data_IF_598193543637
#
_entry.id   IF_598193543637
#
_cell.length_a   1.000
_cell.length_b   1.000
_cell.length_c   1.000
_cell.angle_alpha   90.00
_cell.angle_beta   90.00
_cell.angle_gamma   90.00
#
_symmetry.space_group_name_H-M   'P 1'
#
loop_
_entity.id
_entity.type
_entity.pdbx_description
1 polymer ?
#
# COMPACT_ATOMS: atom_id res chain seq x y z
N UNK A 1 -17.96 -1.25 -0.69
CA UNK A 1 -17.15 -2.11 -0.19
C UNK A 1 -15.27 -2.32 -0.36
N UNK A 2 -14.94 -1.52 -0.77
CA UNK A 2 -13.37 -0.47 -0.07
C UNK A 2 -12.79 -0.20 1.28
N UNK A 3 -14.48 0.80 1.21
CA UNK A 3 -14.34 1.59 2.56
C UNK A 3 -14.36 0.41 3.99
N UNK A 4 -15.01 -0.31 3.51
CA UNK A 4 -15.75 -1.63 4.87
C UNK A 4 -14.82 -2.51 4.88
N UNK A 5 -13.90 -2.84 4.06
CA UNK A 5 -12.46 -3.83 3.89
C UNK A 5 -11.59 -2.87 5.16
N UNK A 6 -11.97 -1.19 4.95
CA UNK A 6 -10.65 -0.50 5.23
C UNK A 6 -11.22 -0.55 6.94
N UNK A 7 -12.50 0.06 7.32
CA UNK A 7 -13.29 -0.47 8.22
C UNK A 7 -12.83 -1.40 9.22
N UNK A 8 -12.96 -2.74 8.85
CA UNK A 8 -12.46 -3.96 9.03
C UNK A 8 -10.80 -3.85 9.50
N UNK A 9 -10.19 -3.33 8.89
CA UNK A 9 -8.78 -3.05 8.76
C UNK A 9 -7.94 -2.53 9.92
N UNK A 10 -9.25 -1.52 9.88
CA UNK A 10 -9.17 -0.25 11.15
C UNK A 10 -9.36 -0.93 12.21
N UNK A 11 -10.41 -1.98 12.48
CA UNK A 11 -10.85 -2.56 13.79
C UNK A 11 -9.45 -3.49 14.18
N UNK A 12 -9.19 -4.28 13.43
CA UNK A 12 -8.38 -5.39 13.68
C UNK A 12 -7.17 -5.04 13.68
N UNK A 13 -6.35 -3.78 12.75
CA UNK A 13 -5.27 -3.47 13.08
C UNK A 13 -3.95 -4.49 12.46
N UNK A 14 -4.53 -5.90 12.34
CA UNK A 14 -3.75 -6.89 12.17
C UNK A 14 -2.37 -6.41 10.86
N UNK A 15 -3.17 -5.80 9.78
CA UNK A 15 -2.51 -5.61 8.56
C UNK A 15 -1.93 -4.07 8.16
N UNK A 16 -2.36 -3.27 9.14
CA UNK A 16 -2.02 -1.99 9.23
C UNK A 16 -0.27 -1.58 9.39
N UNK A 17 0.11 -1.31 8.53
CA UNK A 17 1.53 -0.78 8.70
C UNK A 17 1.85 0.25 8.82
N UNK A 18 1.33 1.53 8.65
CA UNK A 18 1.39 3.07 9.03
C UNK A 18 -0.10 3.43 8.80
N UNK A 19 -0.15 4.63 9.76
CA UNK A 19 -1.17 5.49 9.39
C UNK A 19 -1.24 6.96 9.75
N UNK A 20 -1.45 7.59 9.42
CA UNK A 20 -2.01 9.11 10.31
C UNK A 20 -3.63 9.62 10.23
N UNK A 21 -3.62 10.70 10.15
CA UNK A 21 -5.33 11.41 10.97
C UNK A 21 -6.31 11.51 9.36
N UNK A 22 -4.96 11.46 8.40
CA UNK A 22 -6.14 11.36 7.42
C UNK A 22 -6.26 10.18 5.98
N UNK A 23 -4.99 9.40 6.19
CA UNK A 23 -4.34 7.85 5.40
C UNK A 23 -4.11 6.92 6.52
N UNK A 24 -4.21 6.04 5.82
CA UNK A 24 -3.40 4.50 5.96
C UNK A 24 -3.12 3.58 4.92
N UNK A 25 -1.83 2.99 5.32
CA UNK A 25 -1.56 1.83 4.69
C UNK A 25 -1.56 0.59 5.07
N UNK A 26 -1.95 -0.26 4.27
CA UNK A 26 -2.04 -1.47 4.74
C UNK A 26 -1.47 -2.90 3.32
N UNK A 27 -1.17 -3.69 4.31
CA UNK A 27 -1.11 -5.35 3.53
C UNK A 27 -2.07 -5.68 3.31
N UNK A 28 -3.07 -5.67 1.90
CA UNK A 28 -4.59 -6.13 1.19
C UNK A 28 -4.06 -7.30 2.02
N UNK A 29 -5.40 -8.36 2.59
CA UNK A 29 -5.37 -9.59 2.35
C UNK A 29 -5.40 -10.49 1.39
N UNK A 30 -5.18 -9.74 0.52
CA UNK A 30 -5.16 -10.94 -1.21
C UNK A 30 -4.09 -9.92 -1.46
N UNK A 31 -3.11 -9.80 -0.89
CA UNK A 31 -1.68 -9.21 -1.81
C UNK A 31 -0.91 -10.47 -1.99
N UNK A 32 -0.36 -10.29 -3.65
CA UNK A 32 0.25 -11.18 -4.18
C UNK A 32 1.68 -10.78 -4.00
N UNK A 33 2.14 -9.76 -3.98
CA UNK A 33 3.66 -9.33 -4.24
C UNK A 33 4.02 -9.38 -2.33
N UNK A 34 5.41 -9.35 -1.80
CA UNK A 34 5.70 -10.14 -0.48
C UNK A 34 5.42 -8.86 0.04
N UNK A 35 5.66 -8.00 -0.24
CA UNK A 35 5.26 -6.69 0.62
C UNK A 35 4.29 -5.63 -0.19
N UNK A 36 3.39 -5.72 -0.74
CA UNK A 36 2.41 -5.26 -1.24
C UNK A 36 1.90 -4.57 -0.53
N UNK A 37 1.74 -3.29 -0.91
CA UNK A 37 1.32 -2.11 0.15
C UNK A 37 -0.20 -1.49 -0.60
N UNK A 38 -1.28 -1.11 0.00
CA UNK A 38 -2.33 -0.68 -0.42
C UNK A 38 -2.56 0.63 0.30
N UNK A 39 -3.09 2.12 0.12
CA UNK A 39 -2.37 3.34 1.08
C UNK A 39 -3.95 3.61 0.12
N UNK A 40 -4.35 4.05 1.16
CA UNK A 40 -6.12 4.68 1.12
C UNK A 40 -6.37 5.82 1.80
N UNK A 41 -7.38 6.77 1.46
CA UNK A 41 -7.91 7.95 2.57
C UNK A 41 -8.66 7.15 3.31
N UNK A 42 -8.73 7.42 4.91
CA UNK A 42 -9.83 6.68 5.77
C UNK A 42 -11.11 7.77 5.53
N UNK A 43 -10.65 8.57 4.82
CA UNK A 43 -12.53 8.96 4.70
C UNK A 43 -13.02 8.49 2.87
N UNK A 44 -14.01 8.41 2.79
CA UNK A 44 -14.12 8.30 1.05
C UNK A 44 -14.01 9.92 0.57
N UNK A 45 -13.00 9.36 -0.39
CA UNK A 45 -12.63 10.05 -1.57
C UNK A 45 -12.42 9.57 -2.73
N UNK A 46 -12.54 9.68 -4.11
CA UNK A 46 -12.69 9.00 -5.25
C UNK A 46 -11.81 9.25 -6.25
N UNK A 47 -10.76 10.73 -6.19
CA UNK A 47 -10.32 11.25 -6.97
C UNK A 47 -8.92 12.32 -6.22
N UNK A 48 -7.80 12.20 -6.09
CA UNK A 48 -6.79 12.60 -5.96
C UNK A 48 -6.91 13.96 -5.97
N UNK A 49 -7.58 14.70 -7.22
CA UNK A 49 -8.33 15.91 -7.00
C UNK A 49 -8.95 16.60 -6.19
N UNK A 50 -9.79 15.63 -5.39
CA UNK A 50 -10.74 16.30 -4.29
C UNK A 50 -10.19 15.82 -2.90
N UNK A 51 -9.22 15.51 -2.88
CA UNK A 51 -8.31 15.77 -1.40
C UNK A 51 -7.82 17.05 -1.42
N UNK A 52 -7.92 17.63 0.03
CA UNK A 52 -7.79 19.03 0.62
C UNK A 52 -6.31 19.26 0.82
N UNK A 53 -5.91 20.58 1.26
CA UNK A 53 -4.51 20.93 1.51
C UNK A 53 -4.11 20.09 2.79
N UNK A 54 -4.72 19.93 3.51
CA UNK A 54 -4.16 18.65 5.02
C UNK A 54 -4.31 17.61 4.21
N UNK A 55 -5.17 16.71 3.45
CA UNK A 55 -5.18 15.42 3.25
C UNK A 55 -3.76 15.49 1.95
N UNK A 56 -3.57 16.29 1.14
CA UNK A 56 -2.58 16.48 0.72
C UNK A 56 -0.93 16.41 1.50
N UNK A 57 -0.93 17.53 2.58
CA UNK A 57 0.39 17.66 3.28
C UNK A 57 0.32 16.37 4.22
N UNK A 58 -0.81 15.54 4.73
CA UNK A 58 -0.61 14.08 5.46
C UNK A 58 -0.51 12.84 4.52
N UNK A 59 -0.50 13.20 3.10
CA UNK A 59 -0.09 11.94 2.03
C UNK A 59 0.88 12.31 1.57
N UNK A 60 1.99 13.44 1.81
CA UNK A 60 3.26 13.42 1.58
C UNK A 60 3.84 12.63 3.11
N UNK A 61 3.39 13.15 4.07
CA UNK A 61 3.88 12.42 5.46
C UNK A 61 4.29 10.70 5.65
N UNK A 62 2.83 10.48 5.06
CA UNK A 62 2.42 9.26 5.18
C UNK A 62 3.18 8.15 4.03
N UNK A 63 3.49 8.79 2.79
CA UNK A 63 4.05 8.42 1.71
C UNK A 63 6.03 8.08 2.30
N UNK A 64 6.39 9.43 3.00
CA UNK A 64 7.72 8.93 3.44
C UNK A 64 7.93 8.19 4.56
N UNK A 65 6.95 8.03 5.29
CA UNK A 65 6.67 6.95 6.50
C UNK A 65 7.26 5.47 6.02
N UNK A 66 6.31 5.03 4.63
CA UNK A 66 5.98 3.79 3.92
C UNK A 66 7.23 4.00 3.48
N UNK A 67 7.73 4.59 2.55
CA UNK A 67 9.09 4.54 1.56
C UNK A 67 10.17 4.17 2.72
N UNK A 68 10.38 5.10 3.94
CA UNK A 68 11.31 4.56 5.08
C UNK A 68 11.54 3.25 5.16
N UNK A 69 10.09 3.02 5.92
CA UNK A 69 10.02 1.71 6.47
C UNK A 69 10.55 0.53 5.18
N UNK A 70 10.10 0.63 4.32
CA UNK A 70 10.59 -0.33 2.93
C UNK A 70 11.54 -0.40 3.13
N UNK A 71 12.86 0.67 2.52
CA UNK A 71 13.92 0.97 2.68
C UNK A 71 14.46 0.24 4.05
N UNK A 72 14.51 1.00 5.14
CA UNK A 72 14.78 -0.04 6.15
C UNK A 72 14.83 -1.79 6.65
N UNK A 73 13.98 -1.83 5.33
CA UNK A 73 13.20 -3.66 5.68
C UNK A 73 14.66 -4.36 5.33
N UNK A 74 15.24 -3.76 4.41
CA UNK A 74 16.66 -4.88 3.97
C UNK A 74 17.98 -3.70 3.84
N UNK A 75 17.57 -2.56 4.54
CA UNK A 75 18.63 -1.69 4.84
C UNK A 75 19.56 -1.24 3.10
N UNK A 76 18.18 -0.95 2.28
CA UNK A 76 18.75 -0.70 1.04
C UNK A 76 17.62 0.43 -0.06
N UNK A 77 17.83 0.52 -1.16
CA UNK A 77 16.98 1.47 -1.89
C UNK A 77 15.81 0.19 -2.26
N UNK A 78 14.68 0.28 -1.58
CA UNK A 78 13.58 -0.97 -1.66
C UNK A 78 12.94 -0.44 -2.99
N UNK A 79 12.89 -1.26 -4.31
CA UNK A 79 12.78 -1.24 -5.49
C UNK A 79 10.86 -1.80 -5.80
N UNK A 80 10.45 -0.55 -6.30
CA UNK A 80 8.82 -1.40 -6.40
C UNK A 80 8.52 -0.54 -7.74
N UNK A 81 6.99 -0.70 -8.24
CA UNK A 81 6.28 -0.06 -9.24
C UNK A 81 5.10 0.44 -8.05
N UNK A 82 4.70 1.06 -8.54
CA UNK A 82 3.59 1.76 -7.88
C UNK A 82 2.47 2.64 -9.00
N UNK A 83 1.14 2.52 -8.49
CA UNK A 83 0.44 3.95 -9.14
C UNK A 83 -0.74 4.07 -8.50
N UNK A 84 -1.56 5.46 -9.15
CA UNK A 84 -2.64 5.93 -8.42
C UNK A 84 -4.31 5.01 -8.79
N UNK A 85 -4.96 4.80 -8.20
CA UNK A 85 -6.15 3.98 -9.20
C UNK A 85 -7.72 5.23 -8.94
N UNK A 86 -7.65 6.14 -9.39
CA UNK A 86 -8.75 6.84 -8.84
C UNK A 86 -10.18 6.64 -9.78
N UNK A 87 -11.34 7.71 -9.30
CA UNK A 87 -12.41 7.52 -10.31
C UNK A 87 -12.25 7.56 -11.84
N UNK A 88 -12.62 7.38 -12.50
CA UNK A 88 -13.10 7.29 -14.26
C UNK A 88 -12.93 9.05 -14.44
N UNK A 89 -12.14 9.58 -15.54
CA UNK A 89 -12.40 10.88 -15.28
C UNK A 89 -13.18 10.83 -17.41
N UNK A 90 -13.06 12.06 -18.01
CA UNK A 90 -14.15 12.94 -19.09
C UNK A 90 -15.54 12.14 -19.27
N UNK A 91 -16.12 11.34 -20.40
CA UNK A 91 -17.17 11.36 -20.51
C UNK A 91 -17.90 10.39 -19.35
N UNK A 92 -17.07 9.97 -18.39
CA UNK A 92 -17.54 9.44 -17.04
C UNK A 92 -17.93 10.38 -15.94
N UNK A 93 -17.84 11.14 -16.25
CA UNK A 93 -18.25 12.21 -15.36
C UNK A 93 -19.06 12.64 -14.81
N UNK A 94 -20.05 12.29 -15.57
CA UNK A 94 -21.57 12.66 -15.63
C UNK A 94 -22.53 11.06 -15.14
N UNK A 95 -21.44 9.93 -14.97
CA UNK A 95 -22.13 8.63 -14.16
C UNK A 95 -21.80 8.50 -12.98
N UNK A 96 -22.99 7.69 -12.33
CA UNK A 96 -22.57 7.33 -10.76
C UNK A 96 -21.10 6.76 -11.07
N UNK A 97 -19.67 7.47 -10.02
CA UNK A 97 -18.83 7.58 -9.83
C UNK A 97 -18.99 6.99 -8.10
N UNK A 98 -19.78 6.72 -7.38
CA UNK A 98 -19.84 6.88 -5.99
C UNK A 98 -18.94 5.42 -5.04
N UNK A 99 -19.21 4.67 -5.95
CA UNK A 99 -18.42 3.47 -5.62
C UNK A 99 -17.06 3.49 -6.22
N UNK A 100 -16.26 4.17 -6.58
CA UNK A 100 -14.86 3.84 -6.91
C UNK A 100 -14.37 4.68 -5.02
N UNK A 101 -13.27 4.49 -4.60
CA UNK A 101 -12.39 4.51 -3.70
C UNK A 101 -11.01 4.89 -3.83
N UNK A 102 -10.35 6.29 -3.79
CA UNK A 102 -9.09 6.43 -4.32
C UNK A 102 -8.11 5.60 -3.30
N UNK A 103 -7.24 5.10 -4.14
CA UNK A 103 -5.90 4.35 -3.79
C UNK A 103 -5.06 4.31 -4.68
N UNK A 104 -3.77 3.89 -3.49
CA UNK A 104 -2.42 3.88 -4.16
C UNK A 104 -2.00 2.01 -3.95
N UNK A 105 -1.33 1.47 -5.01
CA UNK A 105 -0.40 -0.26 -4.75
C UNK A 105 0.67 -0.15 -5.07
N UNK A 106 1.24 -0.27 -4.19
CA UNK A 106 2.80 -0.85 -4.19
C UNK A 106 3.17 -1.73 -4.46
N UNK A 107 3.67 -2.44 -5.47
CA UNK A 107 4.45 -3.60 -6.01
C UNK A 107 5.44 -4.30 -5.44
N UNK A 108 6.27 -4.31 -4.70
CA UNK A 108 8.25 -4.15 -4.30
C UNK A 108 8.33 -5.84 -4.55
N UNK A 109 9.66 -6.50 -5.18
CA UNK A 109 9.86 -7.90 -5.84
C UNK A 109 10.66 -8.36 -4.91
N UNK A 110 11.21 -7.58 -3.58
CA UNK A 110 12.42 -8.45 -2.84
C UNK A 110 11.09 -8.46 -1.38
N UNK A 111 11.73 -9.84 -1.43
CA UNK A 111 11.20 -11.16 -0.72
C UNK A 111 11.59 -11.64 0.70
N UNK A 112 13.25 -11.67 0.90
CA UNK A 112 14.34 -12.11 2.10
C UNK A 112 15.46 -11.12 2.05
N UNK A 113 15.54 -10.39 1.14
CA UNK A 113 17.13 -10.27 1.39
C UNK A 113 16.92 -8.79 0.40
N UNK A 114 17.85 -7.40 0.07
CA UNK A 114 18.15 -6.92 -0.58
C UNK A 114 18.37 -7.67 -2.26
N UNK A 115 19.12 -8.97 -1.92
CA UNK A 115 19.27 -9.92 -3.05
C UNK A 115 18.30 -10.77 -3.76
N UNK A 116 17.51 -11.30 -2.33
CA UNK A 116 16.42 -12.25 -3.12
C UNK A 116 15.01 -11.83 -3.31
N UNK A 117 14.95 -11.63 -4.59
CA UNK A 117 13.22 -11.20 -4.74
C UNK A 117 12.65 -12.56 -5.50
N UNK A 118 11.34 -12.12 -5.28
CA UNK A 118 10.05 -13.07 -5.89
C UNK A 118 10.23 -12.74 -7.40
N UNK A 119 10.03 -14.19 -8.44
CA UNK A 119 10.02 -14.04 -9.57
C UNK A 119 8.40 -14.45 -9.46
N UNK A 120 7.60 -13.34 -10.75
CA UNK A 120 6.18 -14.04 -10.95
C UNK A 120 6.48 -14.85 -12.32
N UNK A 121 6.57 -16.37 -12.34
CA UNK A 121 7.24 -17.19 -13.27
C UNK A 121 6.10 -18.30 -13.28
N UNK A 122 6.55 -19.51 -14.10
CA UNK A 122 5.61 -20.71 -14.03
C UNK A 122 4.55 -20.68 -14.22
N UNK A 123 3.89 -20.97 -12.62
CA UNK A 123 2.49 -21.08 -12.36
C UNK A 123 1.77 -19.83 -12.03
N UNK A 124 2.55 -19.08 -12.15
CA UNK A 124 1.94 -17.37 -11.91
C UNK A 124 1.53 -16.89 -13.15
N UNK A 125 2.54 -17.71 -14.15
CA UNK A 125 1.91 -17.04 -15.08
C UNK A 125 0.93 -17.91 -16.76
N UNK A 126 0.87 -19.29 -16.06
CA UNK A 126 0.05 -20.16 -16.46
C UNK A 126 -1.35 -20.25 -15.59
N UNK A 127 -1.79 -19.90 -14.64
CA UNK A 127 -2.58 -20.38 -13.68
C UNK A 127 -3.13 -19.06 -12.76
N UNK A 128 -2.19 -18.79 -11.52
CA UNK A 128 -2.62 -18.23 -10.75
C UNK A 128 -1.94 -17.38 -9.62
N UNK A 129 -1.63 -16.70 -9.39
CA UNK A 129 -0.61 -15.93 -8.58
C UNK A 129 -0.46 -16.80 -6.64
N UNK A 130 0.43 -17.31 -6.84
CA UNK A 130 0.78 -17.39 -5.27
C UNK A 130 2.22 -16.79 -4.59
N UNK A 131 1.96 -17.09 -3.07
CA UNK A 131 2.95 -16.47 -2.60
C UNK A 131 3.24 -17.26 -1.14
N UNK A 132 4.65 -16.92 -0.85
CA UNK A 132 5.43 -17.66 0.19
C UNK A 132 5.26 -16.86 1.71
N UNK A 133 5.24 -15.75 1.42
CA UNK A 133 5.21 -15.07 3.16
C UNK A 133 3.49 -14.70 3.43
N UNK A 134 2.59 -14.57 4.09
CA UNK A 134 1.27 -14.01 4.66
C UNK A 134 1.32 -13.05 4.52
N UNK A 135 0.22 -12.16 4.38
CA UNK A 135 -0.06 -11.06 4.30
C UNK A 135 0.19 -10.04 6.18
N UNK A 136 -0.36 -11.18 6.88
CA UNK A 136 -0.30 -10.49 8.15
C UNK A 136 1.29 -10.30 8.59
N UNK A 137 2.00 -11.63 8.23
CA UNK A 137 3.50 -11.64 8.67
C UNK A 137 4.52 -10.30 8.28
N UNK A 138 3.74 -10.05 6.69
CA UNK A 138 4.66 -9.10 5.90
C UNK A 138 3.80 -7.68 6.33
N UNK A 139 2.79 -7.21 7.06
CA UNK A 139 2.50 -6.26 7.45
C UNK A 139 3.65 -6.10 8.90
N UNK A 140 3.45 -7.02 9.87
CA UNK A 140 4.54 -7.34 11.24
C UNK A 140 5.65 -6.76 10.91
N UNK A 141 5.97 -7.18 9.80
CA UNK A 141 7.77 -7.08 9.40
C UNK A 141 8.45 -5.52 8.92
N UNK A 142 7.10 -4.83 8.38
CA UNK A 142 7.12 -3.89 8.20
C UNK A 142 6.63 -2.67 8.91
N UNK A 143 5.77 -3.07 10.26
CA UNK A 143 5.26 -2.12 11.26
C UNK A 143 6.62 -2.33 11.75
N UNK A 144 7.34 -3.07 12.57
CA UNK A 144 8.52 -2.98 13.52
C UNK A 144 9.98 -2.15 12.82
N UNK A 145 9.55 -1.69 11.44
CA UNK A 145 10.45 -1.25 11.29
C UNK A 145 10.37 0.66 11.70
N UNK A 146 11.54 1.04 11.87
CA UNK A 146 11.45 2.73 12.50
C UNK A 146 11.14 3.72 11.41
N UNK A 147 10.66 4.71 11.61
CA UNK A 147 10.58 5.92 10.54
C UNK A 147 11.63 6.76 10.54
N UNK A 148 12.78 6.36 10.98
CA UNK A 148 14.00 7.08 11.01
C UNK A 148 14.94 6.00 9.61
N UNK A 149 15.73 6.61 8.31
CA UNK A 149 15.86 5.91 7.31
C UNK A 149 17.25 5.55 8.34
N UNK A 150 17.47 4.21 7.51
CA UNK A 150 18.59 3.63 8.37
C UNK A 150 20.27 4.38 8.04
N UNK A 151 19.79 5.02 6.80
CA UNK A 151 21.25 6.64 6.55
C UNK A 151 21.46 7.29 7.78
N UNK A 152 20.88 7.40 8.50
CA UNK A 152 20.25 8.20 9.61
C UNK A 152 20.62 8.19 11.06
N UNK A 153 21.21 7.13 11.03
CA UNK A 153 21.11 6.17 12.17
C UNK A 153 22.48 6.30 12.56
#
# INVERSE_FOLDING_TARGET
MLMEVLKHELEVKERVVVENDEWVVVIPFWATWPFETMLLPKKHVISLNEINPEQKRLLADIIRKLLIKYDNLFQCSFPFSMGWQSAPTGRYLQEDRSFWTLRAVYLPPLLRSATVRKFMAGYELVSEPQRDITPEKAAAMLREQNEVHYLER
#
